data_IF_313166745427
#
_entry.id   IF_313166745427
#
_cell.length_a   1.000
_cell.length_b   1.000
_cell.length_c   1.000
_cell.angle_alpha   90.00
_cell.angle_beta   90.00
_cell.angle_gamma   90.00
#
_symmetry.space_group_name_H-M   'P 1'
#
loop_
_entity.id
_entity.type
_entity.pdbx_description
1 polymer ?
#
# COMPACT_ATOMS: atom_id res chain seq x y z
N UNK A 1 -39.88 3.08 -2.48
CA UNK A 1 -39.78 1.56 -2.78
C UNK A 1 -38.55 1.66 -3.49
N UNK A 2 -37.39 1.56 -2.59
CA UNK A 2 -35.88 1.53 -3.43
C UNK A 2 -35.67 -0.30 -3.14
N UNK A 3 -34.87 -0.28 -4.97
CA UNK A 3 -34.84 -1.66 -5.36
C UNK A 3 -33.67 -1.97 -4.14
N UNK A 4 -33.79 -3.18 -3.88
CA UNK A 4 -32.36 -3.21 -3.10
C UNK A 4 -31.56 -4.23 -4.56
N UNK A 5 -30.54 -2.99 -3.90
CA UNK A 5 -29.27 -3.92 -4.98
C UNK A 5 -29.28 -5.22 -4.11
N UNK A 6 -29.21 -6.32 -5.16
CA UNK A 6 -28.85 -7.72 -4.17
C UNK A 6 -27.01 -7.57 -4.60
N UNK A 7 -27.12 -8.01 -2.63
CA UNK A 7 -25.63 -8.26 -2.66
C UNK A 7 -25.35 -9.09 -3.15
N UNK A 8 -24.55 -9.16 -4.64
CA UNK A 8 -23.97 -10.67 -4.87
C UNK A 8 -22.96 -11.13 -3.92
N UNK A 9 -23.18 -11.88 -2.82
CA UNK A 9 -22.64 -12.63 -1.97
C UNK A 9 -21.36 -13.62 -2.72
N UNK A 10 -20.10 -13.05 -3.21
CA UNK A 10 -19.35 -13.35 -3.86
C UNK A 10 -18.62 -14.05 -2.68
N UNK A 11 -19.22 -14.45 -1.40
CA UNK A 11 -18.57 -15.64 -0.42
C UNK A 11 -18.66 -17.09 -1.49
N UNK A 12 -19.19 -17.35 -2.69
CA UNK A 12 -19.24 -18.45 -3.31
C UNK A 12 -18.09 -18.43 -4.07
N UNK A 13 -17.84 -17.94 -4.88
CA UNK A 13 -17.04 -17.80 -6.37
C UNK A 13 -15.70 -17.24 -5.78
N UNK A 14 -15.02 -16.64 -4.56
CA UNK A 14 -14.08 -16.41 -4.16
C UNK A 14 -13.07 -17.66 -3.60
N UNK A 15 -13.89 -18.75 -3.07
CA UNK A 15 -12.84 -19.36 -2.39
C UNK A 15 -12.98 -20.73 -3.50
N UNK A 16 -13.52 -20.74 -4.86
CA UNK A 16 -13.66 -21.53 -6.06
C UNK A 16 -12.33 -20.63 -7.07
N UNK A 17 -11.88 -19.41 -6.77
CA UNK A 17 -10.81 -19.23 -7.30
C UNK A 17 -9.54 -19.38 -6.44
N UNK A 18 -9.84 -18.98 -5.18
CA UNK A 18 -8.59 -19.37 -4.85
C UNK A 18 -8.24 -20.81 -4.31
N UNK A 19 -9.10 -21.60 -4.38
CA UNK A 19 -8.72 -23.20 -4.68
C UNK A 19 -8.15 -23.99 -5.62
N UNK A 20 -7.78 -22.69 -6.93
CA UNK A 20 -6.51 -22.87 -7.61
C UNK A 20 -5.40 -23.10 -7.39
N UNK A 21 -4.35 -24.32 -7.28
CA UNK A 21 -3.06 -24.33 -7.42
C UNK A 21 -2.56 -24.14 -8.75
N UNK A 22 -2.48 -23.71 -9.91
CA UNK A 22 -2.02 -23.28 -10.93
C UNK A 22 -1.93 -22.00 -11.84
N UNK A 23 -2.39 -21.20 -10.80
CA UNK A 23 -2.75 -19.48 -11.18
C UNK A 23 -1.78 -19.22 -10.45
N UNK A 24 -1.29 -18.60 -11.67
CA UNK A 24 0.04 -17.60 -11.72
C UNK A 24 0.21 -15.80 -11.83
N UNK A 25 -1.08 -15.60 -12.09
CA UNK A 25 -1.63 -14.41 -12.44
C UNK A 25 -3.28 -14.55 -11.88
N UNK A 26 -3.45 -13.20 -10.81
CA UNK A 26 -4.84 -12.83 -10.52
C UNK A 26 -5.12 -11.73 -10.28
N UNK A 27 -6.10 -11.31 -11.01
CA UNK A 27 -6.59 -10.07 -10.87
C UNK A 27 -8.38 -9.67 -11.46
N UNK A 28 -8.75 -9.08 -9.86
CA UNK A 28 -9.91 -8.78 -9.39
C UNK A 28 -10.43 -7.54 -9.12
N UNK A 29 -11.03 -7.24 -9.74
CA UNK A 29 -11.87 -5.80 -9.51
C UNK A 29 -13.21 -5.93 -8.97
N UNK A 30 -13.50 -5.83 -8.04
CA UNK A 30 -15.10 -5.91 -7.89
C UNK A 30 -15.48 -4.44 -6.87
N UNK A 31 -16.98 -4.54 -6.23
CA UNK A 31 -17.35 -3.47 -5.43
C UNK A 31 -16.66 -3.46 -4.15
N UNK A 32 -16.79 -1.70 -3.57
CA UNK A 32 -16.62 -1.51 -1.91
C UNK A 32 -16.79 -2.13 -1.32
N UNK A 33 -17.50 -3.29 -1.25
CA UNK A 33 -18.05 -4.40 -0.41
C UNK A 33 -17.55 -5.61 -0.17
N UNK A 34 -16.92 -5.83 -0.77
CA UNK A 34 -16.21 -7.31 -1.04
C UNK A 34 -14.76 -7.37 -0.08
N UNK A 35 -14.98 -7.94 0.98
CA UNK A 35 -14.01 -8.98 1.88
C UNK A 35 -12.70 -9.52 1.41
N UNK A 36 -11.65 -9.13 1.61
CA UNK A 36 -10.62 -9.98 0.79
C UNK A 36 -10.64 -10.89 2.03
N UNK A 37 -10.76 -12.65 1.79
CA UNK A 37 -10.17 -13.27 3.02
C UNK A 37 -9.12 -13.03 3.76
N UNK A 38 -9.33 -13.91 4.97
CA UNK A 38 -7.51 -13.55 5.71
C UNK A 38 -6.19 -14.21 5.69
N UNK A 39 -6.60 -15.12 4.49
CA UNK A 39 -5.22 -15.52 4.24
C UNK A 39 -6.12 -16.25 2.36
N UNK A 40 -5.14 -16.01 1.44
CA UNK A 40 -5.02 -16.56 0.21
C UNK A 40 -4.17 -17.46 0.25
N UNK A 41 -4.46 -19.14 -0.22
CA UNK A 41 -4.33 -20.05 -0.55
C UNK A 41 -3.29 -20.99 -1.92
N UNK A 42 -2.67 -19.54 -2.88
CA UNK A 42 -2.22 -19.55 -3.92
C UNK A 42 -1.22 -19.89 -4.35
N UNK A 43 -0.30 -21.33 -4.39
CA UNK A 43 1.02 -21.65 -4.09
C UNK A 43 1.99 -20.84 -5.46
N UNK A 44 1.08 -20.80 -6.52
CA UNK A 44 2.17 -20.77 -7.76
C UNK A 44 1.93 -19.16 -8.11
N UNK A 45 1.19 -18.53 -7.19
CA UNK A 45 0.52 -17.07 -7.54
C UNK A 45 1.63 -16.29 -8.02
N UNK A 46 1.98 -15.75 -8.37
CA UNK A 46 3.24 -14.70 -9.14
C UNK A 46 2.78 -13.14 -9.00
N UNK A 47 1.53 -12.84 -9.59
CA UNK A 47 0.91 -11.55 -10.31
C UNK A 47 -0.52 -11.56 -9.39
N UNK A 48 -0.59 -10.43 -8.24
CA UNK A 48 -1.67 -9.78 -7.97
C UNK A 48 -1.92 -8.61 -8.16
N UNK A 49 -3.67 -8.67 -8.30
CA UNK A 49 -4.16 -7.18 -8.69
C UNK A 49 -5.60 -7.35 -8.07
N UNK A 50 -5.17 -6.25 -6.92
CA UNK A 50 -7.44 -6.18 -6.85
C UNK A 50 -7.39 -4.80 -6.23
N UNK A 51 -8.60 -4.75 -7.30
CA UNK A 51 -9.14 -3.22 -7.07
C UNK A 51 -10.46 -3.76 -6.71
N UNK A 52 -10.69 -2.59 -5.00
CA UNK A 52 -11.71 -2.33 -4.34
C UNK A 52 -12.38 -3.29 -3.65
N UNK A 53 -11.04 -3.84 -2.38
CA UNK A 53 -11.31 -4.89 -1.45
C UNK A 53 -11.25 -4.20 -0.35
N UNK A 54 -11.78 -4.77 0.70
CA UNK A 54 -12.23 -4.59 2.09
C UNK A 54 -11.18 -5.62 2.97
N UNK A 55 -10.09 -5.19 3.20
CA UNK A 55 -9.05 -5.86 4.44
C UNK A 55 -9.34 -5.40 6.02
N UNK A 56 -9.24 -6.73 6.56
CA UNK A 56 -9.37 -6.22 8.46
C UNK A 56 -8.08 -6.56 8.79
N UNK A 57 -8.24 -6.79 9.96
CA UNK A 57 -7.09 -6.90 10.68
C UNK A 57 -6.71 -8.18 11.30
N UNK A 58 -5.53 -8.56 10.60
CA UNK A 58 -4.85 -10.25 11.13
C UNK A 58 -4.50 -10.49 11.87
N UNK A 59 -3.81 -9.31 12.97
CA UNK A 59 -3.02 -8.93 14.32
C UNK A 59 -3.00 -7.96 14.77
N UNK A 60 -3.38 -7.71 15.66
CA UNK A 60 -2.45 -6.41 16.29
C UNK A 60 -2.90 -5.14 15.62
N UNK A 61 -4.24 -5.18 15.15
CA UNK A 61 -4.47 -3.51 14.01
C UNK A 61 -4.01 -3.97 12.74
N UNK A 62 -2.96 -4.76 12.60
CA UNK A 62 -2.39 -4.76 11.10
C UNK A 62 -3.47 -5.84 10.59
N UNK A 63 -3.76 -5.24 9.17
CA UNK A 63 -4.12 -6.13 7.81
C UNK A 63 -3.05 -6.47 7.09
N UNK A 64 -2.77 -7.96 7.28
CA UNK A 64 -1.36 -8.35 6.43
C UNK A 64 -2.36 -9.81 5.55
N UNK A 65 -2.78 -8.93 4.29
CA UNK A 65 -3.90 -9.88 3.58
C UNK A 65 -2.93 -10.81 2.44
N UNK A 66 -1.33 -10.90 2.44
CA UNK A 66 -0.77 -12.17 1.52
C UNK A 66 0.07 -12.57 1.72
N UNK A 67 0.35 -13.31 3.50
CA UNK A 67 1.70 -13.79 4.01
C UNK A 67 1.69 -15.43 3.33
N UNK A 68 0.70 -15.81 3.07
CA UNK A 68 0.69 -16.75 2.56
C UNK A 68 0.99 -17.63 0.94
N UNK A 69 1.06 -16.13 0.14
CA UNK A 69 1.47 -16.12 -1.20
C UNK A 69 3.07 -16.45 -1.37
N UNK A 70 3.74 -17.47 -1.31
CA UNK A 70 4.71 -17.54 -1.09
C UNK A 70 6.02 -17.55 -2.61
N UNK A 71 5.01 -17.30 -3.69
CA UNK A 71 5.89 -17.14 -4.87
C UNK A 71 5.45 -15.44 -5.39
N UNK A 72 4.46 -14.63 -4.57
CA UNK A 72 4.54 -13.42 -5.06
C UNK A 72 5.29 -12.87 -5.00
N UNK A 73 5.39 -12.42 -6.41
CA UNK A 73 6.53 -11.05 -7.17
C UNK A 73 6.11 -9.62 -7.19
N UNK A 74 4.56 -9.43 -7.79
CA UNK A 74 4.28 -8.05 -7.77
C UNK A 74 2.62 -8.28 -7.20
N UNK A 75 2.81 -7.48 -6.70
CA UNK A 75 1.36 -6.80 -5.79
C UNK A 75 1.03 -5.28 -6.65
N UNK A 76 -0.38 -5.09 -6.90
CA UNK A 76 -0.80 -3.99 -7.18
C UNK A 76 -2.22 -4.04 -6.43
N UNK A 77 -2.60 -2.78 -5.96
CA UNK A 77 -3.43 -2.63 -4.92
C UNK A 77 -4.28 -1.41 -4.62
N UNK A 78 -5.43 -1.14 -5.60
CA UNK A 78 -6.16 -0.24 -6.02
C UNK A 78 -7.69 0.15 -5.45
N UNK A 79 -7.71 1.32 -4.76
CA UNK A 79 -8.85 1.89 -3.93
C UNK A 79 -9.55 0.46 -2.93
N UNK A 80 -8.30 0.19 -2.68
CA UNK A 80 -9.17 -0.82 -1.44
C UNK A 80 -8.94 0.19 -0.11
N UNK A 81 -10.08 -0.55 0.84
CA UNK A 81 -9.99 0.02 2.03
C UNK A 81 -9.58 -0.91 3.46
N UNK A 82 -8.93 -0.48 4.50
CA UNK A 82 -8.84 -1.28 6.01
C UNK A 82 -10.55 -1.07 6.40
N UNK A 83 -11.17 -1.91 6.67
CA UNK A 83 -12.45 -1.94 7.88
C UNK A 83 -12.27 -2.60 9.27
N UNK A 84 -13.37 -2.24 10.24
CA UNK A 84 -13.15 -2.55 11.32
C UNK A 84 -11.94 -2.08 12.29
N UNK A 85 -11.60 -2.61 12.95
CA UNK A 85 -10.23 -2.09 13.41
C UNK A 85 -8.94 -2.22 13.08
N UNK A 86 -8.94 -2.54 11.83
CA UNK A 86 -7.71 -2.31 11.25
C UNK A 86 -6.78 -1.24 10.61
N UNK A 87 -5.86 -0.66 10.84
CA UNK A 87 -5.40 0.40 10.76
C UNK A 87 -4.23 0.69 10.33
N UNK A 88 -3.40 -0.18 10.02
CA UNK A 88 -2.20 -0.24 9.70
C UNK A 88 -2.16 -1.60 8.22
N UNK A 89 -1.64 -1.13 7.37
CA UNK A 89 -1.35 -1.83 5.80
C UNK A 89 -0.19 -2.51 6.06
N UNK A 90 -0.07 -3.92 6.69
CA UNK A 90 1.50 -4.49 6.63
C UNK A 90 1.54 -5.60 5.38
N UNK A 91 2.64 -5.18 4.70
CA UNK A 91 3.14 -6.00 3.54
C UNK A 91 4.35 -7.05 4.04
N UNK A 92 3.87 -8.24 4.36
CA UNK A 92 5.27 -9.07 4.55
C UNK A 92 5.56 -10.14 3.83
N UNK A 93 5.73 -9.80 2.78
CA UNK A 93 6.18 -11.34 1.70
C UNK A 93 7.24 -10.81 1.20
N UNK A 94 7.95 -11.89 1.44
CA UNK A 94 9.78 -12.19 1.19
C UNK A 94 10.25 -12.25 0.01
N UNK A 95 9.18 -12.77 -1.10
CA UNK A 95 9.41 -12.85 -2.67
C UNK A 95 8.93 -11.76 -3.20
N UNK A 96 8.09 -10.68 -2.49
CA UNK A 96 7.76 -9.17 -2.68
C UNK A 96 8.48 -8.20 -3.88
N UNK A 97 8.57 -8.56 -4.71
CA UNK A 97 9.76 -7.34 -5.77
C UNK A 97 8.85 -6.15 -5.86
N UNK A 98 7.93 -5.81 -6.82
CA UNK A 98 7.14 -5.32 -6.99
C UNK A 98 6.17 -4.79 -6.05
N UNK A 99 5.64 -3.22 -5.67
CA UNK A 99 4.50 -3.39 -5.13
C UNK A 99 3.71 -1.93 -4.96
N UNK A 100 3.05 -2.12 -5.81
CA UNK A 100 1.43 -0.73 -6.19
C UNK A 100 0.85 -0.69 -5.24
N UNK A 101 0.50 1.02 -4.97
CA UNK A 101 -0.47 0.86 -3.83
C UNK A 101 -1.23 2.44 -4.35
N UNK A 102 -2.61 1.96 -4.76
CA UNK A 102 -3.56 3.10 -5.59
C UNK A 102 -4.35 4.05 -4.49
N UNK A 103 -4.77 4.61 -4.16
CA UNK A 103 -6.05 5.00 -3.74
C UNK A 103 -6.49 4.52 -2.65
N UNK A 104 -5.21 4.02 -1.61
CA UNK A 104 -5.98 3.50 -0.40
C UNK A 104 -5.20 4.55 0.92
N UNK A 105 -6.24 4.60 1.60
CA UNK A 105 -6.65 5.14 3.01
C UNK A 105 -6.48 4.17 3.82
N UNK A 106 -5.21 4.46 4.93
CA UNK A 106 -4.58 3.81 5.79
C UNK A 106 -3.94 4.94 7.08
N UNK A 107 -3.72 3.94 8.48
CA UNK A 107 -3.74 4.96 9.28
C UNK A 107 -2.01 5.25 8.99
N UNK A 108 -0.94 4.02 8.80
CA UNK A 108 0.33 4.06 8.50
C UNK A 108 0.32 2.47 7.49
N UNK A 109 1.41 2.84 6.47
CA UNK A 109 1.92 1.81 5.99
C UNK A 109 3.61 0.84 6.65
N UNK A 110 3.29 -0.02 6.78
CA UNK A 110 4.53 -1.45 7.17
C UNK A 110 5.16 -2.09 6.25
N UNK A 111 6.38 -2.11 5.27
CA UNK A 111 7.05 -3.05 4.90
C UNK A 111 7.82 -3.87 5.39
N UNK A 112 7.79 -5.21 5.43
CA UNK A 112 8.61 -6.07 5.37
C UNK A 112 9.19 -7.17 4.64
N UNK A 113 9.11 -6.25 3.59
CA UNK A 113 9.49 -6.94 2.35
C UNK A 113 11.03 -6.99 1.67
N UNK A 114 11.96 -7.69 2.39
CA UNK A 114 13.28 -7.30 1.94
C UNK A 114 13.82 -7.27 0.50
N UNK A 115 12.92 -7.97 -0.41
CA UNK A 115 13.18 -8.54 -1.89
C UNK A 115 12.84 -7.12 -2.77
N UNK A 116 11.87 -6.25 -1.55
CA UNK A 116 11.23 -5.43 -2.90
C UNK A 116 12.34 -4.47 -3.60
N UNK A 117 12.15 -4.45 -4.87
CA UNK A 117 12.96 -3.94 -5.65
C UNK A 117 12.64 -2.66 -6.12
N UNK A 118 10.90 -2.33 -6.32
CA UNK A 118 10.01 -1.39 -6.65
C UNK A 118 8.46 -1.14 -6.18
N UNK A 119 8.91 0.43 -5.52
CA UNK A 119 7.40 0.58 -4.47
C UNK A 119 6.73 1.95 -5.85
N UNK A 120 5.67 1.93 -6.46
CA UNK A 120 5.01 2.52 -6.28
C UNK A 120 3.78 3.29 -5.53
N UNK A 121 3.71 4.51 -5.23
CA UNK A 121 2.62 4.70 -4.20
C UNK A 121 1.53 6.17 -5.03
N UNK A 122 0.38 5.89 -5.51
CA UNK A 122 -0.47 6.98 -6.21
C UNK A 122 -1.67 7.54 -5.44
N UNK A 123 -1.99 8.62 -5.38
CA UNK A 123 -3.09 9.76 -5.01
C UNK A 123 -3.55 8.72 -3.61
N UNK A 124 -2.79 8.66 -2.54
CA UNK A 124 -3.09 8.33 -0.76
C UNK A 124 -2.35 9.26 -0.44
N UNK A 125 -3.17 9.09 0.87
CA UNK A 125 -2.08 11.03 1.80
C UNK A 125 -0.71 10.48 2.69
N UNK A 126 -0.07 10.63 1.73
CA UNK A 126 1.23 10.24 2.15
C UNK A 126 1.94 11.55 2.79
N UNK A 127 1.21 12.61 3.01
CA UNK A 127 1.33 14.12 4.10
C UNK A 127 0.39 13.92 5.21
N UNK A 128 -0.15 12.33 5.73
CA UNK A 128 -0.80 12.49 6.58
C UNK A 128 -0.47 11.26 7.73
N UNK A 129 -0.09 10.36 6.34
CA UNK A 129 0.18 8.83 6.85
C UNK A 129 1.27 8.18 7.18
N UNK A 130 2.18 7.65 8.06
CA UNK A 130 3.30 7.03 8.44
C UNK A 130 3.97 5.88 7.56
N UNK A 131 4.59 6.01 7.20
CA UNK A 131 5.53 4.79 6.69
C UNK A 131 6.25 4.33 7.26
N UNK A 132 6.73 3.12 7.45
CA UNK A 132 7.49 2.33 8.38
C UNK A 132 7.96 1.00 7.86
N UNK A 133 9.74 0.35 8.11
CA UNK A 133 9.67 -0.58 7.67
C UNK A 133 10.37 -1.16 8.75
N UNK A 134 9.90 -2.79 8.90
CA UNK A 134 10.63 -3.78 9.74
C UNK A 134 11.93 -4.44 9.34
N UNK A 135 12.09 -4.14 8.17
CA UNK A 135 13.31 -4.72 7.49
C UNK A 135 14.16 -3.86 6.32
N UNK A 136 15.50 -4.11 6.27
CA UNK A 136 16.49 -3.47 5.50
C UNK A 136 15.83 -3.53 4.28
N UNK A 137 15.85 -2.27 3.65
CA UNK A 137 15.06 -2.39 2.15
C UNK A 137 16.48 -2.21 0.93
N UNK A 138 17.45 -2.86 1.22
CA UNK A 138 18.66 -3.04 0.07
C UNK A 138 18.49 -3.24 -0.59
N UNK A 139 17.58 -3.57 -1.60
CA UNK A 139 16.63 -4.08 -2.75
C UNK A 139 16.08 -3.12 -3.39
N UNK A 140 15.34 -2.08 -2.49
CA UNK A 140 14.93 -1.28 -2.96
C UNK A 140 15.35 -0.18 -4.04
N UNK A 141 15.27 -0.52 -5.47
CA UNK A 141 16.03 0.33 -6.59
C UNK A 141 15.08 1.82 -6.85
N UNK A 142 14.05 1.46 -7.02
CA UNK A 142 13.11 2.59 -7.55
C UNK A 142 11.78 2.45 -6.81
N UNK A 143 11.73 3.94 -6.57
CA UNK A 143 10.05 4.26 -6.02
C UNK A 143 9.64 5.51 -6.82
N UNK A 144 8.54 5.17 -7.09
CA UNK A 144 7.20 6.34 -7.95
C UNK A 144 6.23 7.05 -7.19
N UNK A 145 6.18 8.47 -7.23
CA UNK A 145 4.91 8.97 -5.74
C UNK A 145 4.70 9.59 -6.67
N UNK A 146 2.76 10.12 -7.06
CA UNK A 146 2.25 10.66 -7.84
C UNK A 146 0.80 10.99 -7.49
N UNK A 147 -0.16 12.08 -7.72
CA UNK A 147 -1.42 12.23 -7.76
C UNK A 147 -1.67 12.67 -6.02
N UNK A 148 -1.02 13.49 -5.01
CA UNK A 148 -1.33 13.37 -3.65
C UNK A 148 -2.24 14.72 -3.86
N UNK A 149 -2.89 14.58 -2.51
CA UNK A 149 -3.52 16.00 -1.89
C UNK A 149 -2.33 16.64 -1.05
N UNK A 150 -2.69 18.15 -1.44
CA UNK A 150 -1.17 19.13 -0.42
C UNK A 150 -1.57 18.72 1.24
N UNK A 151 -2.69 18.22 1.52
CA UNK A 151 -2.95 18.32 3.11
C UNK A 151 -2.25 17.52 3.67
N UNK A 152 -2.06 17.90 4.92
CA UNK A 152 -0.48 16.98 6.04
C UNK A 152 0.39 17.91 6.04
N UNK A 153 1.25 17.05 6.47
CA UNK A 153 2.73 18.06 6.92
C UNK A 153 3.99 17.43 5.73
N UNK A 154 5.20 18.30 5.19
CA UNK A 154 6.23 18.19 4.62
C UNK A 154 6.94 16.83 5.32
N UNK A 155 7.16 17.08 6.86
CA UNK A 155 7.55 16.55 7.90
C UNK A 155 7.21 15.32 7.87
N UNK A 156 6.24 14.80 7.98
CA UNK A 156 5.29 13.27 7.40
C UNK A 156 6.34 12.81 6.20
N UNK A 157 5.83 13.35 4.99
CA UNK A 157 6.72 13.06 3.62
C UNK A 157 8.41 12.59 3.67
N UNK A 158 9.42 13.68 5.13
CA UNK A 158 10.62 13.48 4.65
C UNK A 158 11.04 11.89 5.72
N UNK A 159 10.45 12.33 6.78
CA UNK A 159 10.19 11.16 7.32
C UNK A 159 10.36 9.61 6.51
N UNK A 160 9.38 9.81 5.23
CA UNK A 160 9.42 8.17 4.03
C UNK A 160 10.29 8.34 3.34
N UNK A 161 11.08 9.40 3.22
CA UNK A 161 12.58 10.03 2.44
C UNK A 161 13.53 8.67 3.53
N UNK A 162 13.68 8.84 4.85
CA UNK A 162 14.30 8.03 5.54
C UNK A 162 14.58 6.76 5.56
N UNK A 163 13.42 6.05 5.33
CA UNK A 163 12.91 4.66 4.95
C UNK A 163 13.58 4.19 4.11
N UNK A 164 13.12 5.25 3.08
CA UNK A 164 13.65 4.92 1.49
C UNK A 164 14.76 5.00 1.07
N UNK A 165 15.70 5.71 1.96
CA UNK A 165 17.04 5.77 1.87
C UNK A 165 17.96 5.68 0.88
N UNK A 166 18.20 3.82 0.32
CA UNK A 166 18.58 3.40 -0.54
C UNK A 166 18.38 3.11 -1.86
N UNK A 167 17.54 3.94 -2.40
CA UNK A 167 16.59 4.32 -3.31
C UNK A 167 17.89 4.85 -4.43
N UNK A 168 17.76 4.43 -5.77
CA UNK A 168 18.55 4.94 -7.04
C UNK A 168 17.39 5.94 -7.75
N UNK A 169 16.59 5.43 -8.14
CA UNK A 169 15.05 6.88 -8.55
C UNK A 169 14.42 6.77 -7.87
N UNK A 170 14.25 8.19 -7.41
CA UNK A 170 13.22 8.28 -6.82
C UNK A 170 12.52 9.15 -7.60
N UNK A 171 10.82 9.33 -8.58
CA UNK A 171 10.25 9.47 -9.20
C UNK A 171 9.26 10.43 -8.14
N UNK A 172 9.09 11.58 -8.19
CA UNK A 172 7.28 11.90 -7.56
C UNK A 172 6.97 13.39 -8.44
N UNK A 173 5.86 13.61 -8.55
CA UNK A 173 4.77 14.61 -8.97
C UNK A 173 5.10 15.90 -8.37
N UNK A 174 4.44 16.97 -8.89
CA UNK A 174 4.92 18.33 -8.80
C UNK A 174 4.04 19.19 -7.30
N UNK A 175 2.86 18.26 -7.44
CA UNK A 175 2.20 18.87 -5.95
C UNK A 175 3.13 18.20 -4.80
N UNK A 176 3.97 17.09 -4.34
CA UNK A 176 5.07 16.97 -4.06
C UNK A 176 5.81 18.13 -3.51
N UNK A 177 6.36 18.26 -4.72
CA UNK A 177 7.77 19.69 -4.53
C UNK A 177 7.09 20.45 -4.07
N UNK A 178 5.45 21.55 -5.04
CA UNK A 178 4.87 22.54 -4.02
C UNK A 178 4.71 22.60 -2.73
N UNK A 179 4.26 21.08 -2.15
CA UNK A 179 4.38 21.13 -0.96
C UNK A 179 5.33 21.59 -0.14
N UNK A 180 6.04 20.87 -0.53
CA UNK A 180 8.04 20.87 0.46
C UNK A 180 8.12 22.19 0.24
N UNK A 181 8.64 22.86 -0.81
CA UNK A 181 8.58 24.57 -1.03
C UNK A 181 7.52 25.11 -0.23
N UNK A 182 6.35 24.96 0.08
CA UNK A 182 5.88 26.25 0.25
C UNK A 182 5.73 25.71 2.24
N UNK A 183 6.14 24.75 3.01
CA UNK A 183 6.11 24.48 3.64
C UNK A 183 7.42 25.10 4.68
N UNK A 184 8.67 24.78 3.49
CA UNK A 184 10.07 25.29 3.78
C UNK A 184 10.66 27.10 3.41
N UNK A 185 9.82 27.47 2.52
CA UNK A 185 10.16 28.71 2.12
C UNK A 185 9.58 29.75 2.56
N UNK A 186 7.99 29.40 3.49
CA UNK A 186 7.24 30.18 3.88
C UNK A 186 7.61 29.95 5.76
N UNK A 187 8.70 29.12 5.93
CA UNK A 187 8.68 29.28 7.90
C UNK A 187 10.29 29.84 7.76
N UNK A 188 10.45 30.57 7.26
CA UNK A 188 11.84 30.87 7.89
C UNK A 188 12.33 30.94 9.21
N UNK A 189 11.83 30.64 10.39
CA UNK A 189 12.24 30.80 11.99
C UNK A 189 13.13 29.62 12.01
N UNK A 190 13.60 28.45 11.20
CA UNK A 190 14.49 27.31 11.24
C UNK A 190 16.18 27.96 11.23
N UNK A 191 16.11 29.01 10.76
CA UNK A 191 17.47 29.53 10.27
C UNK A 191 18.51 29.92 11.11
N UNK A 192 18.32 29.94 12.72
CA UNK A 192 18.57 30.76 13.92
C UNK A 192 19.36 29.41 15.01
N UNK A 193 19.35 28.40 14.93
CA UNK A 193 19.74 27.18 15.75
C UNK A 193 20.77 27.15 14.80
N UNK A 194 21.39 27.07 14.39
CA UNK A 194 23.32 26.13 14.60
C UNK A 194 23.92 27.42 14.86
N UNK A 195 24.80 27.41 16.15
CA UNK A 195 25.81 27.69 16.41
C UNK A 195 26.47 26.86 17.31
#
# INVERSE_FOLDING_TARGET
MGVGRAVQNLSYVLPLIFGSHSLTFLELSYGRNAKCPKSLHLPALRTLHLQFFNFFATHNHCADPFPNCHVLNTLVLSGCSLIEDAQVLYMSNQTLSNLTICYISTDQYSLSTPNLSSFTIRDCPIFQKSLSSTCNLSFLQQVNMYGFSNDGEASIFLRWLQVLSNVKILEFGYSIIEKIQNEFLLNPTSKNNVS
#
